data_IF_393294677880
#
_entry.id   IF_393294677880
#
_cell.length_a   1.000
_cell.length_b   1.000
_cell.length_c   1.000
_cell.angle_alpha   90.00
_cell.angle_beta   90.00
_cell.angle_gamma   90.00
#
_symmetry.space_group_name_H-M   'P 1'
#
loop_
_entity.id
_entity.type
_entity.pdbx_description
1 polymer ?
#
# COMPACT_ATOMS: atom_id res chain seq x y z
N UNK A 1 31.74 -4.64 5.94
CA UNK A 1 30.81 -3.45 5.75
C UNK A 1 30.89 -2.36 7.18
N UNK A 2 31.26 -0.65 6.81
CA UNK A 2 31.50 -0.13 7.56
C UNK A 2 30.18 -0.21 8.77
N UNK A 3 29.92 0.25 9.52
CA UNK A 3 28.65 0.87 10.69
C UNK A 3 27.66 1.76 9.45
N UNK A 4 28.33 2.94 8.94
CA UNK A 4 27.79 3.61 7.89
C UNK A 4 26.59 2.97 6.83
N UNK A 5 27.54 2.08 6.25
CA UNK A 5 26.77 0.76 5.35
C UNK A 5 25.38 0.10 5.56
N UNK A 6 26.06 -0.32 6.66
CA UNK A 6 24.94 -1.13 7.76
C UNK A 6 23.59 -0.61 8.27
N UNK A 7 23.64 0.93 8.90
CA UNK A 7 22.36 1.46 8.64
C UNK A 7 22.04 1.89 7.81
N UNK A 8 22.75 2.50 6.46
CA UNK A 8 22.03 2.75 5.22
C UNK A 8 21.27 1.55 4.23
N UNK A 9 21.96 0.03 4.52
CA UNK A 9 21.07 -0.42 4.35
C UNK A 9 19.81 -0.90 5.13
N UNK A 10 19.96 -0.74 6.26
CA UNK A 10 18.79 -1.29 6.39
C UNK A 10 17.66 0.40 6.80
N UNK A 11 18.44 1.60 6.61
CA UNK A 11 17.48 2.99 6.31
C UNK A 11 16.61 2.21 5.19
N UNK A 12 17.30 1.68 3.88
CA UNK A 12 16.70 1.48 3.31
C UNK A 12 14.81 0.98 2.78
N UNK A 13 14.87 0.02 3.85
CA UNK A 13 13.39 -0.72 4.13
C UNK A 13 12.13 0.65 5.28
N UNK A 14 13.28 1.75 4.92
CA UNK A 14 12.26 2.87 6.10
C UNK A 14 12.22 4.23 4.64
N UNK A 15 12.27 4.11 3.83
CA UNK A 15 12.35 4.90 2.35
C UNK A 15 10.74 4.44 2.07
N UNK A 16 10.51 5.32 1.06
CA UNK A 16 9.12 5.36 0.21
C UNK A 16 9.55 4.65 -0.72
N UNK A 17 9.60 3.53 -1.49
CA UNK A 17 9.52 2.85 -2.65
C UNK A 17 9.43 3.72 -3.69
N UNK A 18 10.66 3.91 -4.55
CA UNK A 18 10.19 4.82 -5.91
C UNK A 18 8.99 4.01 -6.58
N UNK A 19 8.78 2.73 -6.80
CA UNK A 19 7.46 2.06 -7.19
C UNK A 19 7.18 1.15 -6.69
N UNK A 20 5.75 0.50 -7.03
CA UNK A 20 5.46 -0.78 -6.45
C UNK A 20 4.52 -1.24 -7.32
N UNK A 21 3.83 -2.98 -7.05
CA UNK A 21 3.46 -3.35 -7.48
C UNK A 21 2.71 -4.07 -6.70
N UNK A 22 1.31 -3.38 -6.56
CA UNK A 22 0.03 -3.86 -5.85
C UNK A 22 -0.79 -4.75 -6.40
N UNK A 23 -1.23 -6.08 -5.83
CA UNK A 23 -1.78 -7.24 -5.94
C UNK A 23 -3.24 -7.30 -5.55
N UNK A 24 -3.62 -7.35 -5.98
CA UNK A 24 -5.11 -7.84 -5.17
C UNK A 24 -5.85 -9.66 -6.12
N UNK A 25 -5.79 -10.14 -5.47
CA UNK A 25 -6.31 -11.65 -5.32
C UNK A 25 -7.70 -12.11 -5.43
N UNK A 26 -8.50 -12.22 -6.44
CA UNK A 26 -9.52 -12.65 -6.55
C UNK A 26 -9.79 -14.14 -6.71
N UNK A 27 -10.63 -15.23 -6.68
CA UNK A 27 -11.07 -16.14 -6.84
C UNK A 27 -10.49 -17.15 -8.28
N UNK A 28 -11.03 -16.61 -9.58
CA UNK A 28 -10.09 -17.02 -10.71
C UNK A 28 -9.44 -16.15 -11.30
N UNK A 29 -9.10 -15.09 -11.01
CA UNK A 29 -8.67 -13.62 -11.62
C UNK A 29 -7.36 -12.94 -10.32
N UNK A 30 -6.53 -12.18 -10.29
CA UNK A 30 -5.54 -10.91 -10.11
C UNK A 30 -5.88 -10.24 -10.66
N UNK A 31 -5.63 -9.01 -10.15
CA UNK A 31 -5.59 -7.75 -10.83
C UNK A 31 -4.47 -7.56 -10.12
N UNK A 32 -3.52 -6.26 -10.53
CA UNK A 32 -2.31 -5.95 -10.37
C UNK A 32 -2.26 -4.10 -10.87
N UNK A 33 -1.46 -3.06 -10.10
CA UNK A 33 -1.32 -2.54 -10.63
C UNK A 33 0.42 -1.74 -10.11
N UNK A 34 1.34 -1.78 -11.36
CA UNK A 34 2.49 -0.56 -11.16
C UNK A 34 2.72 0.29 -11.08
N UNK A 35 2.52 1.26 -9.62
CA UNK A 35 2.43 2.61 -8.98
C UNK A 35 3.92 3.14 -9.05
N UNK A 36 4.10 4.37 -9.45
CA UNK A 36 5.47 5.08 -9.00
C UNK A 36 5.05 5.92 -7.96
N UNK A 37 6.07 6.29 -6.80
CA UNK A 37 5.84 7.03 -5.85
C UNK A 37 5.23 8.55 -5.57
N UNK A 38 5.15 9.10 -7.07
CA UNK A 38 4.41 9.90 -7.93
C UNK A 38 3.22 9.92 -8.79
N UNK A 39 2.45 8.43 -8.17
CA UNK A 39 1.23 7.86 -8.37
C UNK A 39 1.68 7.93 -9.92
N UNK A 40 1.87 7.53 -10.18
CA UNK A 40 2.12 7.35 -12.15
C UNK A 40 1.77 5.78 -12.36
N UNK A 41 0.95 5.45 -13.39
CA UNK A 41 0.57 3.96 -13.76
C UNK A 41 1.63 3.75 -14.70
N UNK A 42 2.71 2.35 -14.32
CA UNK A 42 3.03 2.18 -15.70
C UNK A 42 2.77 1.05 -15.83
N UNK A 43 1.72 0.50 -15.14
CA UNK A 43 1.18 -1.11 -15.72
C UNK A 43 0.00 -1.14 -15.19
N UNK A 44 -1.16 -1.66 -15.49
CA UNK A 44 -2.35 -2.11 -14.70
C UNK A 44 -3.19 -3.26 -15.38
N UNK A 45 -3.56 -3.96 -14.98
CA UNK A 45 -3.85 -5.25 -15.98
C UNK A 45 -4.77 -6.55 -14.87
N UNK A 46 -5.63 -7.21 -15.52
CA UNK A 46 -6.30 -8.25 -14.92
C UNK A 46 -5.66 -9.66 -15.29
N UNK A 47 -5.31 -10.43 -15.03
CA UNK A 47 -4.68 -11.97 -15.51
C UNK A 47 -5.16 -12.53 -14.88
N UNK A 48 -5.52 -14.00 -15.38
CA UNK A 48 -6.53 -15.22 -14.92
C UNK A 48 -5.97 -16.14 -14.61
N UNK A 49 -5.89 -17.24 -13.51
CA UNK A 49 -5.22 -18.12 -13.22
C UNK A 49 -6.52 -19.41 -13.82
N UNK A 50 -6.19 -20.76 -14.37
CA UNK A 50 -6.72 -21.84 -14.29
C UNK A 50 -6.89 -22.56 -12.95
N UNK A 51 -7.42 -22.12 -12.09
CA UNK A 51 -7.79 -22.48 -10.42
C UNK A 51 -8.80 -23.99 -10.25
N UNK A 52 -8.81 -24.52 -11.20
CA UNK A 52 -9.92 -25.21 -11.18
C UNK A 52 -9.24 -26.54 -10.74
N UNK A 53 -8.12 -26.39 -10.96
CA UNK A 53 -7.17 -27.77 -9.88
C UNK A 53 -6.09 -27.10 -9.38
N UNK A 54 -6.07 -27.58 -8.06
CA UNK A 54 -5.49 -26.92 -6.85
C UNK A 54 -3.89 -27.58 -6.08
N UNK A 55 -3.52 -29.07 -7.36
CA UNK A 55 -2.27 -29.13 -7.15
C UNK A 55 -1.00 -28.23 -7.45
N UNK A 56 -0.48 -28.12 -7.10
CA UNK A 56 0.76 -26.98 -6.84
C UNK A 56 1.57 -27.68 -7.68
N UNK A 57 1.92 -29.21 -8.42
CA UNK A 57 2.41 -28.93 -9.56
C UNK A 57 1.67 -28.80 -10.48
N UNK A 58 0.88 -28.41 -10.67
CA UNK A 58 -0.37 -27.70 -12.04
C UNK A 58 0.11 -26.03 -12.25
N UNK A 59 -0.73 -26.08 -10.72
CA UNK A 59 -0.74 -24.15 -11.17
C UNK A 59 0.52 -23.58 -10.73
N UNK A 60 1.69 -24.07 -9.92
CA UNK A 60 2.73 -23.63 -9.74
C UNK A 60 3.27 -22.78 -10.86
N UNK A 61 4.00 -23.63 -11.55
CA UNK A 61 4.41 -22.87 -13.18
C UNK A 61 3.74 -21.84 -13.96
N UNK A 62 2.65 -21.97 -14.17
CA UNK A 62 1.65 -20.95 -13.93
C UNK A 62 1.81 -19.08 -13.19
N UNK A 63 2.10 -19.93 -12.36
CA UNK A 63 2.45 -18.76 -11.19
C UNK A 63 3.56 -17.92 -11.50
N UNK A 64 4.34 -19.26 -11.51
CA UNK A 64 6.02 -18.92 -12.17
C UNK A 64 6.56 -17.82 -12.94
N UNK A 65 5.44 -18.48 -14.10
CA UNK A 65 5.45 -17.69 -15.36
C UNK A 65 4.91 -16.29 -15.49
N UNK A 66 3.83 -16.54 -14.84
CA UNK A 66 3.33 -14.79 -14.61
C UNK A 66 3.86 -14.10 -14.25
N UNK A 67 4.67 -15.13 -12.58
CA UNK A 67 5.85 -13.57 -11.93
C UNK A 67 7.20 -13.11 -13.08
N UNK A 68 7.87 -14.11 -13.92
CA UNK A 68 8.44 -14.08 -14.53
C UNK A 68 8.48 -13.20 -15.74
N UNK A 69 7.33 -13.35 -16.64
CA UNK A 69 6.83 -12.93 -17.71
C UNK A 69 6.02 -11.49 -17.66
N UNK A 70 5.36 -10.98 -16.43
CA UNK A 70 4.72 -10.31 -16.34
C UNK A 70 5.14 -9.21 -15.43
N UNK A 71 5.48 -9.58 -13.95
CA UNK A 71 6.22 -8.78 -13.14
C UNK A 71 7.39 -8.77 -12.78
N UNK A 72 7.79 -9.49 -13.18
CA UNK A 72 9.40 -9.01 -13.35
C UNK A 72 10.13 -8.71 -14.78
N UNK A 73 9.96 -8.64 -15.95
CA UNK A 73 10.44 -8.52 -17.04
C UNK A 73 10.28 -6.94 -17.11
N UNK A 74 9.85 -5.75 -16.84
CA UNK A 74 9.78 -4.70 -17.27
C UNK A 74 10.93 -3.84 -16.91
N UNK A 75 11.56 -3.34 -17.69
CA UNK A 75 12.55 -2.11 -17.74
C UNK A 75 12.42 -0.95 -16.65
N UNK A 76 11.27 -1.37 -15.97
CA UNK A 76 11.15 -0.35 -14.16
C UNK A 76 11.84 -1.01 -13.16
N UNK A 77 11.91 -2.42 -13.22
CA UNK A 77 12.42 -3.02 -11.99
C UNK A 77 13.57 -2.28 -11.23
N UNK A 78 14.48 -1.41 -11.90
CA UNK A 78 15.39 -0.84 -11.47
C UNK A 78 14.69 -0.18 -10.49
N UNK A 79 13.98 0.50 -10.58
CA UNK A 79 13.26 1.01 -9.78
C UNK A 79 11.78 0.65 -8.68
N UNK A 80 11.72 -0.42 -8.77
CA UNK A 80 10.86 -1.24 -8.07
C UNK A 80 11.24 -1.47 -6.58
N UNK A 81 10.34 -0.85 -5.31
CA UNK A 81 10.89 -1.26 -4.22
C UNK A 81 10.12 -2.49 -3.45
N UNK A 82 8.27 -2.61 -3.91
CA UNK A 82 7.89 -3.23 -3.36
C UNK A 82 6.84 -4.24 -4.18
N UNK A 83 6.66 -5.22 -3.65
CA UNK A 83 5.20 -6.17 -4.36
C UNK A 83 4.56 -5.84 -2.98
N UNK A 84 3.13 -5.61 -2.97
CA UNK A 84 2.33 -5.49 -1.78
C UNK A 84 1.05 -6.18 -2.07
N UNK A 85 0.47 -7.08 -1.73
CA UNK A 85 -0.22 -8.54 -1.81
C UNK A 85 -1.41 -7.80 -1.05
N UNK A 86 -2.97 -8.43 -0.97
CA UNK A 86 -4.00 -8.23 -0.43
C UNK A 86 -3.66 -9.72 0.43
N UNK A 87 -3.80 -9.51 1.63
CA UNK A 87 -4.11 -10.51 2.46
C UNK A 87 -6.04 -11.33 2.46
N UNK A 88 -5.68 -11.87 2.17
CA UNK A 88 -7.43 -12.75 2.02
C UNK A 88 -7.90 -13.11 3.33
N UNK A 89 -8.86 -12.66 3.69
CA UNK A 89 -9.43 -12.97 5.00
C UNK A 89 -10.15 -14.24 5.38
N UNK A 90 -9.64 -14.82 6.42
CA UNK A 90 -10.29 -16.39 6.05
C UNK A 90 -11.88 -15.76 6.74
N UNK A 91 -12.83 -16.49 6.27
CA UNK A 91 -14.17 -16.45 6.55
C UNK A 91 -14.69 -18.22 6.76
N UNK A 92 -15.33 -18.19 7.61
CA UNK A 92 -15.56 -19.89 8.26
C UNK A 92 -16.56 -20.67 7.31
N UNK A 93 -16.71 -19.95 6.16
CA UNK A 93 -18.07 -21.34 5.43
C UNK A 93 -17.48 -21.02 3.86
N UNK A 94 -16.51 -21.04 3.58
CA UNK A 94 -16.41 -21.28 1.83
C UNK A 94 -15.33 -22.13 2.05
N UNK A 95 -15.30 -23.32 2.25
CA UNK A 95 -13.49 -23.95 2.22
C UNK A 95 -12.94 -24.53 1.11
N UNK A 96 -13.71 -24.60 0.15
CA UNK A 96 -12.62 -24.57 -1.12
C UNK A 96 -12.15 -23.40 -1.77
N UNK A 97 -13.20 -22.56 -1.79
CA UNK A 97 -12.81 -21.17 -2.49
C UNK A 97 -11.86 -20.74 -1.73
N UNK A 98 -11.59 -20.50 -0.54
CA UNK A 98 -10.88 -19.73 0.04
C UNK A 98 -9.67 -20.45 0.15
N UNK A 99 -8.96 -21.81 0.53
CA UNK A 99 -8.05 -22.35 0.03
C UNK A 99 -7.73 -22.11 -1.33
N UNK A 100 -8.52 -21.92 -2.22
CA UNK A 100 -7.93 -21.48 -3.66
C UNK A 100 -7.03 -20.37 -3.37
N UNK A 101 -7.47 -19.73 -3.24
CA UNK A 101 -6.95 -18.33 -2.60
C UNK A 101 -5.99 -18.23 -1.73
N UNK A 102 -6.32 -18.90 -0.31
CA UNK A 102 -4.74 -18.87 0.30
C UNK A 102 -3.86 -19.70 -0.54
N UNK A 103 -3.64 -20.64 -1.74
CA UNK A 103 -3.19 -21.64 -2.13
C UNK A 103 -2.33 -20.47 -2.89
N UNK A 104 -3.27 -20.07 -3.88
CA UNK A 104 -2.41 -18.97 -4.44
C UNK A 104 -1.56 -17.63 -4.16
N UNK A 105 -2.00 -17.05 -2.98
CA UNK A 105 -1.13 -16.13 -2.10
C UNK A 105 -0.03 -16.92 -1.47
N UNK A 106 -0.01 -17.81 -1.29
CA UNK A 106 1.16 -18.21 -0.67
C UNK A 106 2.17 -18.60 -1.45
N UNK A 107 1.38 -19.10 -2.43
CA UNK A 107 2.89 -19.69 -3.68
C UNK A 107 2.65 -18.32 -4.25
N UNK A 108 2.09 -17.67 -4.50
CA UNK A 108 2.61 -15.80 -4.95
C UNK A 108 3.73 -15.38 -4.36
N UNK A 109 3.30 -15.14 -2.71
CA UNK A 109 4.74 -14.65 -1.96
C UNK A 109 5.55 -15.44 -2.04
N UNK A 110 6.13 -16.79 -2.27
CA UNK A 110 6.79 -17.59 -2.00
C UNK A 110 7.68 -17.28 -3.44
N UNK A 111 7.09 -17.04 -4.22
CA UNK A 111 7.93 -17.27 -5.74
C UNK A 111 8.38 -15.44 -5.82
N UNK A 112 7.19 -14.53 -5.06
CA UNK A 112 8.14 -12.94 -5.41
C UNK A 112 8.93 -12.95 -4.67
N UNK A 113 9.08 -13.87 -3.36
CA UNK A 113 10.33 -13.96 -1.93
C UNK A 113 11.52 -14.01 -2.84
N UNK A 114 11.34 -15.44 -3.70
CA UNK A 114 12.49 -16.37 -4.09
C UNK A 114 13.23 -15.83 -5.14
N UNK A 115 12.17 -14.83 -6.43
CA UNK A 115 12.54 -13.92 -7.75
C UNK A 115 12.96 -12.52 -7.22
N UNK A 116 12.57 -11.82 -6.00
CA UNK A 116 12.39 -10.32 -6.52
C UNK A 116 14.15 -10.21 -6.07
N UNK A 117 14.62 -9.21 -6.77
CA UNK A 117 15.89 -8.77 -6.65
C UNK A 117 16.48 -8.64 -5.39
N UNK A 118 17.74 -8.06 -5.35
CA UNK A 118 18.07 -7.50 -3.54
C UNK A 118 17.93 -6.22 -3.67
N UNK A 119 17.04 -5.92 -2.14
CA UNK A 119 16.25 -4.95 -2.32
C UNK A 119 14.63 -4.49 -2.27
N UNK A 120 14.30 -5.32 -2.85
CA UNK A 120 12.81 -5.21 -3.31
C UNK A 120 12.27 -6.23 -1.81
N UNK A 121 10.95 -5.37 -1.19
CA UNK A 121 10.05 -5.82 -0.57
C UNK A 121 9.51 -6.64 -0.60
N UNK A 122 9.06 -7.84 -0.52
CA UNK A 122 7.41 -8.67 -0.61
C UNK A 122 6.54 -8.10 0.53
N UNK A 123 5.53 -7.47 0.58
CA UNK A 123 4.89 -7.18 2.07
C UNK A 123 3.38 -7.52 1.40
N UNK A 124 2.12 -7.35 2.85
CA UNK A 124 1.32 -7.66 3.11
C UNK A 124 0.38 -6.32 3.88
N UNK A 125 -1.02 -6.43 2.81
CA UNK A 125 -1.59 -5.52 3.27
C UNK A 125 -2.85 -6.60 3.93
N UNK A 126 -3.83 -6.12 4.51
CA UNK A 126 -5.14 -5.98 5.05
C UNK A 126 -6.20 -5.40 4.23
N UNK A 127 -7.45 -6.14 3.74
CA UNK A 127 -8.67 -5.33 3.25
C UNK A 127 -8.75 -4.16 4.48
N UNK A 128 -9.02 -4.50 5.58
CA UNK A 128 -9.43 -3.39 6.29
C UNK A 128 -8.80 -2.40 6.71
N UNK A 129 -7.00 -2.02 6.55
CA UNK A 129 -6.53 -0.66 5.96
C UNK A 129 -6.82 -0.49 5.26
N UNK A 130 -7.00 -0.88 3.85
CA UNK A 130 -7.07 -0.29 2.62
C UNK A 130 -8.59 0.63 2.88
N UNK A 131 -9.48 -0.11 3.42
CA UNK A 131 -10.95 0.35 3.61
C UNK A 131 -11.05 1.64 4.88
N UNK A 132 -9.97 1.30 5.53
CA UNK A 132 -10.39 2.10 7.24
C UNK A 132 -9.56 3.61 6.60
N UNK A 133 -8.61 3.30 5.29
CA UNK A 133 -7.96 4.38 4.61
C UNK A 133 -9.11 5.64 4.14
N UNK A 134 -9.82 4.58 3.39
CA UNK A 134 -10.54 5.52 2.46
C UNK A 134 -11.71 6.03 3.12
N UNK A 135 -12.13 5.10 3.95
CA UNK A 135 -13.48 5.99 4.90
C UNK A 135 -13.07 6.68 5.25
N UNK A 136 -11.59 7.01 6.12
CA UNK A 136 -11.10 7.95 7.10
C UNK A 136 -11.28 9.21 6.50
N UNK A 137 -10.35 9.64 5.05
CA UNK A 137 -10.57 10.62 4.10
C UNK A 137 -11.87 10.91 3.62
N UNK A 138 -12.70 10.36 3.47
CA UNK A 138 -14.05 10.57 3.34
C UNK A 138 -15.08 11.10 4.64
N UNK A 139 -14.51 11.36 5.46
CA UNK A 139 -14.90 11.86 6.62
C UNK A 139 -16.13 10.40 7.11
N UNK A 140 -15.78 9.57 6.94
CA UNK A 140 -16.90 8.26 7.17
C UNK A 140 -16.72 7.82 9.12
N UNK A 141 -15.30 8.34 9.30
CA UNK A 141 -14.75 7.58 10.34
C UNK A 141 -15.37 7.94 12.13
N UNK A 142 -16.22 8.96 12.28
CA UNK A 142 -16.86 9.77 13.26
C UNK A 142 -17.89 8.98 13.71
N UNK A 143 -18.21 7.92 13.22
CA UNK A 143 -19.38 7.20 14.30
C UNK A 143 -18.95 5.21 14.50
N UNK A 144 -17.50 5.19 14.49
CA UNK A 144 -17.54 3.94 14.79
C UNK A 144 -16.89 3.59 15.81
N UNK A 145 -16.55 4.68 16.82
CA UNK A 145 -15.82 4.33 18.04
C UNK A 145 -16.03 4.33 19.50
N UNK A 146 -17.37 4.18 19.36
CA UNK A 146 -18.09 4.02 20.53
C UNK A 146 -18.32 2.23 20.95
N UNK A 147 -17.68 1.50 20.24
CA UNK A 147 -17.94 -0.12 20.46
C UNK A 147 -17.38 -0.98 21.10
N UNK A 148 -15.64 -0.13 21.59
CA UNK A 148 -14.56 -1.05 22.02
C UNK A 148 -14.06 -0.53 23.12
N UNK A 149 -13.89 -0.85 24.14
CA UNK A 149 -12.93 -0.87 25.42
C UNK A 149 -12.27 0.19 25.66
N UNK A 150 -12.26 0.79 27.24
CA UNK A 150 -11.85 1.06 28.17
C UNK A 150 -10.77 0.16 28.39
N UNK A 151 -9.24 0.76 28.29
CA UNK A 151 -7.79 0.26 28.53
C UNK A 151 -7.48 1.72 29.06
N UNK A 152 -6.90 1.78 30.84
CA UNK A 152 -6.52 2.79 31.65
C UNK A 152 -4.69 2.43 31.73
N UNK A 153 -4.55 3.22 30.73
CA UNK A 153 -2.66 3.14 31.26
C UNK A 153 -2.35 4.17 31.92
N UNK A 154 -1.37 3.08 32.99
CA UNK A 154 -0.74 4.15 33.82
C UNK A 154 0.74 5.06 33.09
N UNK A 155 0.84 6.20 33.89
CA UNK A 155 2.06 6.81 33.91
C UNK A 155 3.23 5.97 34.44
N UNK A 156 4.41 6.28 33.93
CA UNK A 156 5.52 6.11 34.78
C UNK A 156 6.43 7.15 34.85
N UNK A 157 6.81 7.56 35.99
CA UNK A 157 8.01 8.66 36.82
C UNK A 157 9.16 8.71 36.61
N UNK A 158 9.71 9.99 35.71
CA UNK A 158 11.26 10.34 35.42
C UNK A 158 12.27 10.01 36.57
N UNK A 159 13.23 9.92 36.61
CA UNK A 159 14.62 10.67 36.74
C UNK A 159 15.95 10.25 35.94
N UNK A 160 16.66 11.60 36.01
CA UNK A 160 18.22 11.45 35.85
C UNK A 160 18.80 10.60 34.89
N UNK A 161 19.43 11.48 33.60
CA UNK A 161 20.63 11.39 33.21
C UNK A 161 20.89 12.88 32.27
N UNK A 162 21.82 13.89 32.45
CA UNK A 162 22.25 14.98 31.83
C UNK A 162 24.02 15.05 32.24
N UNK A 163 24.82 14.83 30.89
CA UNK A 163 25.70 15.53 30.49
C UNK A 163 26.90 14.56 30.07
N UNK A 164 26.23 15.00 28.62
CA UNK A 164 27.23 14.25 27.49
C UNK A 164 26.30 14.60 26.21
N UNK A 165 25.98 15.93 25.67
CA UNK A 165 24.85 15.93 24.28
C UNK A 165 25.04 17.47 23.81
N UNK A 166 26.34 17.80 23.40
CA UNK A 166 26.28 19.48 22.58
C UNK A 166 26.91 18.82 21.05
N UNK A 167 27.67 18.22 21.03
CA UNK A 167 28.21 17.65 19.83
C UNK A 167 27.23 16.77 19.06
N UNK A 168 26.79 15.65 19.45
CA UNK A 168 25.85 14.66 19.11
C UNK A 168 24.59 15.12 19.25
N UNK A 169 24.34 16.37 19.11
CA UNK A 169 22.69 16.91 19.31
C UNK A 169 22.70 17.88 18.05
N UNK A 170 24.38 18.33 17.51
CA UNK A 170 24.25 19.52 16.14
C UNK A 170 24.42 17.66 15.23
N UNK A 171 25.31 16.93 15.16
CA UNK A 171 25.29 16.03 13.80
C UNK A 171 24.10 15.02 14.05
N UNK A 172 22.75 15.14 14.98
CA UNK A 172 21.84 14.36 14.91
C UNK A 172 20.67 15.54 14.16
N UNK A 173 20.84 16.93 14.48
CA UNK A 173 20.17 17.57 13.65
C UNK A 173 20.27 18.32 12.53
N UNK A 174 21.29 17.79 11.89
CA UNK A 174 21.83 17.81 10.61
C UNK A 174 20.96 16.58 10.06
N UNK A 175 21.31 15.33 10.27
CA UNK A 175 20.90 14.04 9.72
C UNK A 175 19.45 14.32 9.76
N UNK A 176 18.98 14.49 10.44
CA UNK A 176 17.39 14.91 11.08
C UNK A 176 17.07 15.49 9.26
N UNK A 177 17.36 16.55 8.86
CA UNK A 177 17.22 17.75 8.12
C UNK A 177 17.43 17.19 6.71
N UNK A 178 18.75 16.98 6.54
CA UNK A 178 19.30 16.27 5.54
C UNK A 178 18.44 15.14 5.03
N UNK A 179 17.79 14.10 5.91
CA UNK A 179 17.02 12.97 5.58
C UNK A 179 15.56 13.09 5.64
N UNK A 180 15.08 14.25 6.10
CA UNK A 180 13.34 14.51 5.53
C UNK A 180 13.86 15.42 4.10
N UNK A 181 14.94 15.82 3.87
CA UNK A 181 15.19 17.16 2.69
C UNK A 181 14.68 15.88 1.84
N UNK A 182 15.38 14.72 1.56
CA UNK A 182 15.96 13.19 0.86
C UNK A 182 14.41 13.00 0.55
N UNK A 183 13.59 12.85 1.73
CA UNK A 183 12.49 11.91 1.37
C UNK A 183 11.37 12.25 0.62
N UNK A 184 11.46 13.70 0.91
CA UNK A 184 10.33 14.49 -0.33
C UNK A 184 9.02 14.81 0.60
N UNK A 185 9.37 14.79 1.72
CA UNK A 185 7.60 14.82 2.73
C UNK A 185 7.30 16.22 3.04
N UNK A 186 7.64 17.45 2.18
CA UNK A 186 7.34 18.52 1.73
C UNK A 186 6.05 18.70 0.32
N UNK A 187 6.06 18.08 -0.24
CA UNK A 187 5.19 18.13 -1.17
C UNK A 187 3.84 17.30 -1.20
N UNK A 188 4.10 16.34 -0.26
CA UNK A 188 3.73 14.76 -0.07
C UNK A 188 2.06 14.78 0.38
N UNK A 189 1.14 15.83 0.21
CA UNK A 189 -0.35 15.89 0.96
C UNK A 189 -1.71 15.61 -0.66
N UNK A 190 -0.91 15.49 -1.79
CA UNK A 190 -1.73 15.75 -2.98
C UNK A 190 -2.56 14.80 -2.88
N UNK A 191 -2.67 13.16 -2.75
CA UNK A 191 -3.68 12.10 -2.78
C UNK A 191 -4.61 12.56 -1.70
N UNK A 192 -3.88 13.02 -0.55
CA UNK A 192 -4.68 13.14 0.67
C UNK A 192 -5.41 14.10 0.80
N UNK A 193 -5.50 15.20 0.33
CA UNK A 193 -6.10 16.16 -0.12
C UNK A 193 -7.08 16.55 -0.52
N UNK A 194 -6.59 15.63 -2.32
CA UNK A 194 -7.75 15.31 -3.12
C UNK A 194 -8.86 14.20 -2.37
N UNK A 195 -8.47 13.07 -1.71
CA UNK A 195 -9.39 12.56 -1.52
C UNK A 195 -10.52 12.98 -0.40
N UNK A 196 -9.75 14.20 0.61
CA UNK A 196 -10.46 14.94 1.17
C UNK A 196 -11.53 15.78 0.75
N UNK A 197 -11.31 16.11 -0.61
CA UNK A 197 -11.66 17.72 -1.27
C UNK A 197 -12.98 16.21 -2.58
N UNK A 198 -12.69 15.57 -2.65
CA UNK A 198 -13.80 14.77 -3.54
C UNK A 198 -15.06 13.98 -2.14
N UNK A 199 -14.43 13.88 -1.03
CA UNK A 199 -15.27 13.43 0.03
C UNK A 199 -16.32 14.28 0.18
N UNK A 200 -16.03 15.67 -0.01
CA UNK A 200 -17.26 16.56 0.23
C UNK A 200 -18.17 16.43 -0.98
N UNK A 201 -17.98 15.95 -2.23
CA UNK A 201 -18.66 16.35 -3.65
C UNK A 201 -19.74 15.40 -2.98
N UNK A 202 -21.14 15.84 -3.67
CA UNK A 202 -22.49 15.44 -3.19
C UNK A 202 -22.33 14.33 -4.13
N UNK A 203 -21.40 14.01 -5.46
CA UNK A 203 -21.83 12.70 -5.94
C UNK A 203 -21.36 11.33 -4.88
N UNK A 204 -20.05 11.79 -4.06
CA UNK A 204 -19.92 10.92 -2.98
C UNK A 204 -20.64 10.81 -1.67
N UNK A 205 -20.90 11.99 -1.63
CA UNK A 205 -20.96 11.85 -0.01
C UNK A 205 -23.12 10.68 -0.15
N UNK A 206 -23.61 10.62 -1.13
CA UNK A 206 -24.70 10.17 -1.44
C UNK A 206 -24.40 8.43 -1.46
N UNK A 207 -22.94 7.73 -1.45
CA UNK A 207 -23.19 6.85 -1.78
C UNK A 207 -22.05 6.14 -0.27
N UNK A 208 -21.56 7.51 0.74
CA UNK A 208 -21.56 6.97 1.92
C UNK A 208 -22.50 6.39 2.71
N UNK A 209 -23.55 5.75 2.51
CA UNK A 209 -24.57 4.61 3.25
C UNK A 209 -23.86 3.22 2.91
N UNK A 210 -23.85 2.65 4.37
CA UNK A 210 -23.55 1.46 4.68
C UNK A 210 -24.25 0.22 3.73
N UNK A 211 -23.39 -0.55 3.60
CA UNK A 211 -23.98 -2.11 2.66
C UNK A 211 -22.01 -2.30 1.60
N UNK A 212 -22.09 -3.31 1.75
CA UNK A 212 -20.95 -3.61 0.53
C UNK A 212 -21.36 -3.06 -0.18
N UNK A 213 -22.45 -3.80 -1.24
CA UNK A 213 -22.68 -3.11 -2.12
C UNK A 213 -22.32 -1.74 -3.32
N UNK A 214 -22.65 -0.42 -1.69
CA UNK A 214 -22.43 0.54 -1.72
C UNK A 214 -20.76 1.37 -1.65
N UNK A 215 -20.00 0.16 -0.78
CA UNK A 215 -18.69 0.57 -0.98
C UNK A 215 -17.92 0.22 -2.38
N UNK A 216 -18.44 -1.24 -3.38
CA UNK A 216 -17.81 -0.87 -4.07
C UNK A 216 -18.36 0.29 -5.29
N UNK A 217 -19.73 0.47 -5.29
CA UNK A 217 -19.98 1.71 -6.34
C UNK A 217 -19.05 3.25 -5.56
N UNK A 218 -18.68 2.92 -4.13
CA UNK A 218 -18.00 3.95 -4.30
C UNK A 218 -16.59 3.83 -4.56
N UNK A 219 -15.72 3.01 -4.52
CA UNK A 219 -14.74 2.70 -4.85
C UNK A 219 -14.35 2.62 -6.43
N UNK A 220 -15.49 2.37 -6.91
CA UNK A 220 -15.34 2.40 -8.72
C UNK A 220 -15.22 4.00 -8.94
N UNK A 221 -16.67 4.77 -8.13
CA UNK A 221 -16.82 6.20 -8.22
C UNK A 221 -15.21 7.22 -7.78
N UNK A 222 -14.38 6.70 -7.00
CA UNK A 222 -13.27 7.26 -6.41
C UNK A 222 -11.96 6.79 -7.29
N UNK A 223 -12.17 5.75 -8.09
CA UNK A 223 -11.32 5.30 -9.00
C UNK A 223 -11.56 6.46 -10.54
N UNK A 224 -12.89 6.49 -10.71
CA UNK A 224 -13.14 7.10 -11.62
C UNK A 224 -13.28 8.88 -11.98
N UNK A 225 -13.05 9.45 -10.59
CA UNK A 225 -12.60 10.66 -10.39
C UNK A 225 -11.00 10.87 -10.61
N UNK A 226 -10.60 10.31 -9.69
CA UNK A 226 -8.98 10.07 -9.70
C UNK A 226 -8.67 9.91 -11.37
N UNK A 227 -9.02 9.23 -12.19
CA UNK A 227 -8.64 9.38 -13.55
C UNK A 227 -8.66 10.53 -14.25
N UNK A 228 -10.26 10.74 -14.18
CA UNK A 228 -10.80 12.47 -14.18
C UNK A 228 -9.69 13.60 -14.24
N UNK A 229 -9.33 13.26 -13.00
CA UNK A 229 -8.43 14.52 -12.49
C UNK A 229 -7.11 14.48 -12.38
N UNK A 230 -6.92 13.30 -13.22
CA UNK A 230 -5.05 12.71 -13.32
C UNK A 230 -4.53 12.39 -14.54
N UNK A 231 -5.18 12.84 -15.58
CA UNK A 231 -5.10 12.36 -16.81
C UNK A 231 -3.60 12.55 -17.35
N UNK A 232 -2.43 13.15 -16.59
CA UNK A 232 -1.21 13.13 -16.98
C UNK A 232 -0.42 11.75 -15.93
N UNK A 233 -1.35 11.24 -15.17
CA UNK A 233 -0.39 10.02 -14.93
C UNK A 233 -0.56 8.67 -14.98
N UNK A 234 -1.56 8.18 -16.67
CA UNK A 234 -1.62 7.21 -17.03
C UNK A 234 -1.99 7.47 -18.41
N UNK A 235 -1.32 6.20 -19.23
CA UNK A 235 -1.89 6.06 -20.48
C UNK A 235 -3.41 6.34 -21.08
N UNK A 236 -3.75 6.99 -22.51
CA UNK A 236 -5.25 6.84 -22.99
C UNK A 236 -5.78 5.01 -22.96
N UNK A 237 -4.48 4.35 -23.63
CA UNK A 237 -4.68 2.81 -23.42
C UNK A 237 -5.09 2.18 -21.68
N UNK A 238 -4.50 2.87 -20.60
CA UNK A 238 -4.87 2.12 -19.41
C UNK A 238 -6.23 2.47 -19.18
N UNK A 239 -6.43 3.69 -19.36
CA UNK A 239 -7.92 4.42 -19.35
C UNK A 239 -8.98 3.73 -20.04
N UNK A 240 -8.94 3.30 -21.10
CA UNK A 240 -10.03 2.78 -22.09
C UNK A 240 -9.55 1.39 -21.20
N UNK A 241 -8.69 0.59 -21.26
CA UNK A 241 -8.88 -0.59 -20.43
C UNK A 241 -9.41 -0.99 -19.32
N UNK A 242 -9.40 0.09 -18.47
CA UNK A 242 -10.26 0.13 -17.28
C UNK A 242 -11.46 0.53 -17.68
N UNK A 243 -11.46 1.13 -18.33
CA UNK A 243 -12.99 1.78 -19.07
C UNK A 243 -14.08 0.69 -19.60
N UNK A 244 -13.54 0.06 -20.25
CA UNK A 244 -14.20 -1.68 -21.11
C UNK A 244 -13.78 -2.76 -20.21
N UNK A 245 -13.10 -2.91 -19.48
CA UNK A 245 -12.89 -4.14 -18.58
C UNK A 245 -14.37 -4.26 -17.69
N UNK A 246 -14.51 -5.48 -18.22
CA UNK A 246 -16.08 -6.64 -17.33
C UNK A 246 -15.33 -6.53 -15.81
N UNK A 247 -14.37 -6.44 -15.05
CA UNK A 247 -14.11 -6.40 -13.42
C UNK A 247 -13.08 -5.40 -13.11
N UNK A 248 -14.21 -3.98 -13.13
CA UNK A 248 -13.80 -2.73 -12.72
C UNK A 248 -13.07 -2.82 -11.32
N UNK A 249 -13.86 -3.41 -10.77
CA UNK A 249 -14.11 -3.79 -9.08
C UNK A 249 -12.25 -4.64 -8.37
N UNK A 250 -11.64 -5.44 -9.31
CA UNK A 250 -10.73 -5.93 -8.94
C UNK A 250 -9.83 -5.23 -9.42
N UNK A 251 -9.86 -3.81 -10.38
CA UNK A 251 -8.50 -3.18 -11.28
C UNK A 251 -9.03 -1.93 -9.87
N UNK A 252 -10.16 -1.42 -9.65
CA UNK A 252 -10.26 -0.39 -8.49
C UNK A 252 -9.60 -0.64 -7.34
N UNK A 253 -9.44 -1.86 -6.28
CA UNK A 253 -9.45 -2.50 -5.29
C UNK A 253 -7.71 -2.65 -5.16
N UNK A 254 -6.83 -3.07 -6.16
CA UNK A 254 -5.66 -2.87 -6.22
C UNK A 254 -5.22 -1.54 -5.97
N UNK A 255 -5.66 -0.29 -6.91
CA UNK A 255 -5.34 0.68 -7.28
C UNK A 255 -5.24 1.51 -6.23
N UNK A 256 -6.94 1.02 -5.46
CA UNK A 256 -6.92 1.65 -3.89
C UNK A 256 -5.69 1.60 -2.57
N UNK A 257 -5.55 0.19 -2.84
CA UNK A 257 -4.20 -0.27 -1.77
C UNK A 257 -3.05 0.43 -2.28
N UNK A 258 -2.91 0.56 -3.46
CA UNK A 258 -1.37 0.85 -3.86
C UNK A 258 -1.45 2.38 -3.37
N UNK A 259 -2.29 2.93 -3.56
CA UNK A 259 -2.39 4.86 -3.20
C UNK A 259 -2.44 4.82 -1.45
N UNK A 260 -3.02 3.37 -0.93
CA UNK A 260 -3.13 3.47 0.37
C UNK A 260 -2.40 2.89 0.81
N UNK A 261 -1.42 2.57 0.58
CA UNK A 261 0.10 1.79 1.01
C UNK A 261 1.09 3.07 1.16
N UNK A 262 1.21 3.82 -0.39
CA UNK A 262 1.81 4.80 -0.17
C UNK A 262 1.76 6.10 1.19
N UNK A 263 0.67 6.16 0.76
CA UNK A 263 0.28 7.24 2.11
C UNK A 263 0.76 6.30 3.74
N UNK A 264 0.36 5.09 3.95
CA UNK A 264 0.87 4.56 5.19
C UNK A 264 2.24 4.48 5.56
N UNK A 265 2.92 3.79 4.43
CA UNK A 265 4.05 4.50 4.45
C UNK A 265 5.24 5.89 4.69
N UNK A 266 4.24 7.05 4.19
CA UNK A 266 4.22 8.47 4.04
C UNK A 266 4.04 8.57 5.75
N UNK A 267 2.79 7.81 6.31
CA UNK A 267 2.81 8.44 7.11
C UNK A 267 3.50 7.62 8.53
N UNK A 268 3.93 6.70 8.62
CA UNK A 268 4.37 6.09 9.11
C UNK A 268 5.89 6.68 9.67
N UNK A 269 6.15 6.53 8.54
CA UNK A 269 7.90 7.85 8.22
C UNK A 269 7.42 8.87 9.22
N UNK A 270 6.45 9.84 8.91
CA UNK A 270 6.49 11.32 9.54
C UNK A 270 6.28 11.01 11.25
N UNK A 271 5.68 9.81 11.56
CA UNK A 271 5.68 9.50 13.02
C UNK A 271 7.07 8.90 13.50
N UNK A 272 7.66 8.08 12.60
CA UNK A 272 8.81 7.90 12.86
C UNK A 272 9.81 9.05 13.25
N UNK A 273 10.09 9.93 12.58
CA UNK A 273 10.83 11.19 12.90
C UNK A 273 10.42 12.16 14.01
N UNK A 274 8.79 12.31 13.74
CA UNK A 274 8.35 13.54 15.03
C UNK A 274 8.49 12.29 16.62
N UNK A 275 8.59 10.89 16.32
CA UNK A 275 8.99 10.30 17.40
C UNK A 275 10.46 10.65 18.16
N UNK A 276 11.28 10.37 16.83
CA UNK A 276 13.15 10.82 16.89
C UNK A 276 13.10 11.83 17.63
N UNK A 277 12.74 12.89 17.45
CA UNK A 277 12.60 14.33 17.76
C UNK A 277 12.37 14.78 18.90
N UNK A 278 11.67 14.09 19.46
CA UNK A 278 10.88 14.06 21.18
C UNK A 278 11.68 13.59 21.59
N UNK A 279 12.81 12.53 21.74
CA UNK A 279 13.73 12.23 21.99
C UNK A 279 14.89 12.61 22.60
N UNK A 280 14.83 13.89 21.41
CA UNK A 280 16.35 14.70 21.51
C UNK A 280 16.24 15.85 22.38
N UNK A 281 14.72 16.19 22.62
CA UNK A 281 14.57 17.28 23.86
C UNK A 281 14.52 17.10 24.62
N UNK A 282 14.39 15.85 25.17
CA UNK A 282 14.31 15.44 26.67
C UNK A 282 16.09 15.30 27.18
#
# INVERSE_FOLDING_TARGET
MSRAETVSSKLRFYSIPQSIVSIDIGSKNLAYVHLTKDLRILDWQLHQFDLKVLEIGCFGPSVLSFVHDTLLPKQNIENLGSFVLERQPFRTFASSGILKLITLETTLYTVLLDRAKEGVSVESLTPIQTARFVDARLGNLEKSEDDSNNDKEEKPSNSKKKKLNKESKTLKKSIVKEFSAGIGLEDDHYYTTWLDSIGKSSSISNLKRTGNRNRKRLSKSIVKNWLADHKNLYTDEQFDYYNNAKKKDDLTDCLLQALSYYNYRKTSLREAFRWIDSQQTK
#
